data_IF_941322600006
#
_entry.id   IF_941322600006
#
_cell.length_a   1.000
_cell.length_b   1.000
_cell.length_c   1.000
_cell.angle_alpha   90.00
_cell.angle_beta   90.00
_cell.angle_gamma   90.00
#
_symmetry.space_group_name_H-M   'P 1'
#
loop_
_entity.id
_entity.type
_entity.pdbx_description
1 polymer ?
#
# COMPACT_ATOMS: atom_id res chain seq x y z
N UNK A 1 -36.13 -19.72 1.03
CA UNK A 1 -34.91 -19.48 -0.28
C UNK A 1 -35.34 -17.91 -0.39
N UNK A 2 -36.33 -17.47 -1.18
CA UNK A 2 -36.96 -15.65 -1.57
C UNK A 2 -36.93 -14.86 -0.51
N UNK A 3 -37.00 -15.45 0.62
CA UNK A 3 -36.75 -14.34 1.61
C UNK A 3 -35.30 -14.27 2.14
N UNK A 4 -34.56 -15.04 1.73
CA UNK A 4 -32.77 -14.84 1.87
C UNK A 4 -32.26 -14.49 1.37
N UNK A 5 -33.06 -13.82 -0.32
CA UNK A 5 -32.33 -12.67 -0.75
C UNK A 5 -31.80 -11.66 -0.37
N UNK A 6 -32.37 -10.80 -0.39
CA UNK A 6 -32.50 -9.83 0.12
C UNK A 6 -31.61 -9.72 0.60
N UNK A 7 -31.45 -9.78 2.14
CA UNK A 7 -30.34 -9.56 3.04
C UNK A 7 -29.03 -9.71 2.81
N UNK A 8 -28.68 -11.16 2.02
CA UNK A 8 -27.47 -11.72 1.35
C UNK A 8 -26.88 -10.20 0.47
N UNK A 9 -27.80 -10.52 -0.52
CA UNK A 9 -27.47 -9.25 -1.27
C UNK A 9 -27.23 -7.91 -1.27
N UNK A 10 -27.84 -7.14 0.44
CA UNK A 10 -27.74 -6.42 0.98
C UNK A 10 -26.12 -6.34 1.46
N UNK A 11 -26.03 -7.69 2.72
CA UNK A 11 -24.73 -7.65 3.09
C UNK A 11 -23.40 -7.98 1.87
N UNK A 12 -23.98 -8.50 1.07
CA UNK A 12 -22.82 -8.54 -0.19
C UNK A 12 -22.32 -7.13 -0.80
N UNK A 13 -23.57 -6.89 -1.29
CA UNK A 13 -23.05 -5.59 -1.72
C UNK A 13 -22.91 -4.35 -0.74
N UNK A 14 -22.88 -4.54 0.32
CA UNK A 14 -22.15 -2.92 1.35
C UNK A 14 -20.73 -3.46 1.44
N UNK A 15 -20.19 -4.71 1.52
CA UNK A 15 -18.99 -5.31 1.67
C UNK A 15 -18.06 -5.22 0.66
N UNK A 16 -18.90 -5.17 -0.68
CA UNK A 16 -18.13 -4.42 -1.91
C UNK A 16 -18.25 -3.17 -1.89
N UNK A 17 -19.11 -2.40 -1.60
CA UNK A 17 -18.88 -0.82 -1.33
C UNK A 17 -17.85 -0.75 -0.26
N UNK A 18 -17.85 -1.29 0.82
CA UNK A 18 -16.54 -0.77 2.02
C UNK A 18 -15.10 -1.17 1.66
N UNK A 19 -15.66 -2.59 0.67
CA UNK A 19 -14.06 -2.97 0.28
C UNK A 19 -13.35 -1.90 -0.81
N UNK A 20 -14.50 -1.27 -1.59
CA UNK A 20 -13.95 -0.41 -3.10
C UNK A 20 -13.71 1.27 -2.49
N UNK A 21 -14.01 1.76 -1.68
CA UNK A 21 -13.98 2.95 -0.65
C UNK A 21 -13.03 2.85 0.18
N UNK A 22 -12.84 1.76 0.97
CA UNK A 22 -11.36 1.85 1.72
C UNK A 22 -9.87 2.07 0.55
N UNK A 23 -10.08 1.00 -0.26
CA UNK A 23 -9.15 1.09 -1.33
C UNK A 23 -9.16 2.58 -2.42
N UNK A 24 -10.50 2.59 -2.50
CA UNK A 24 -10.62 4.42 -2.86
C UNK A 24 -9.42 5.42 -2.38
N UNK A 25 -9.70 5.38 -1.24
CA UNK A 25 -8.97 6.06 -0.27
C UNK A 25 -7.74 6.18 -0.20
N UNK A 26 -6.97 5.08 -0.60
CA UNK A 26 -5.48 5.39 -0.57
C UNK A 26 -5.13 4.27 -2.37
N UNK A 27 -5.80 4.85 -3.54
CA UNK A 27 -5.40 4.13 -4.73
C UNK A 27 -3.84 3.66 -4.79
N UNK A 28 -2.99 4.15 -4.48
CA UNK A 28 -1.41 4.01 -4.54
C UNK A 28 -1.34 2.81 -3.82
N UNK A 29 -1.92 2.28 -3.09
CA UNK A 29 -1.47 1.18 -1.47
C UNK A 29 -1.85 0.31 -2.65
N UNK A 30 -3.01 0.01 -3.35
CA UNK A 30 -3.75 -1.34 -4.02
C UNK A 30 -2.69 -1.13 -5.12
N UNK A 31 -2.26 -0.38 -5.82
CA UNK A 31 -1.26 -0.28 -6.90
C UNK A 31 -0.13 -1.03 -6.53
N UNK A 32 0.38 -0.61 -5.22
CA UNK A 32 1.73 -1.38 -5.01
C UNK A 32 1.56 -3.16 -4.14
N UNK A 33 0.44 -2.88 -3.51
CA UNK A 33 0.05 -4.12 -3.65
C UNK A 33 0.07 -5.13 -5.24
N UNK A 34 -0.46 -4.86 -6.20
CA UNK A 34 -0.27 -5.31 -7.40
C UNK A 34 0.90 -5.71 -8.37
N UNK A 35 1.49 -4.16 -8.00
CA UNK A 35 3.33 -4.51 -8.26
C UNK A 35 4.04 -5.99 -7.44
N UNK A 36 3.67 -5.53 -6.29
CA UNK A 36 4.02 -7.20 -5.50
C UNK A 36 3.50 -8.25 -6.09
N UNK A 37 2.78 -8.52 -6.20
CA UNK A 37 2.07 -9.66 -7.58
C UNK A 37 2.59 -9.57 -8.29
N UNK A 38 2.89 -8.91 -9.57
CA UNK A 38 3.78 -8.87 -10.34
C UNK A 38 4.73 -9.03 -10.51
N UNK A 39 5.62 -8.56 -9.49
CA UNK A 39 7.48 -9.03 -9.23
C UNK A 39 7.32 -10.50 -8.65
N UNK A 40 6.66 -10.83 -7.97
CA UNK A 40 6.66 -12.34 -7.41
C UNK A 40 6.37 -13.27 -8.30
N UNK A 41 5.30 -13.31 -9.48
CA UNK A 41 4.86 -13.87 -10.82
C UNK A 41 5.89 -13.52 -12.17
N UNK A 42 6.81 -12.86 -12.28
CA UNK A 42 7.56 -12.25 -13.15
C UNK A 42 7.04 -11.54 -14.06
N UNK A 43 5.96 -10.88 -13.88
CA UNK A 43 5.25 -9.99 -14.50
C UNK A 43 5.48 -8.02 -14.25
N UNK A 44 6.73 -7.87 -14.18
CA UNK A 44 7.26 -6.68 -13.84
C UNK A 44 6.94 -5.55 -14.73
N UNK A 45 6.74 -5.93 -16.11
CA UNK A 45 6.49 -5.44 -17.12
C UNK A 45 4.72 -4.74 -17.66
N UNK A 46 3.60 -5.16 -16.47
CA UNK A 46 2.82 -4.81 -16.27
C UNK A 46 2.90 -4.11 -15.14
N UNK A 47 3.76 -3.49 -14.24
CA UNK A 47 4.18 -2.49 -13.01
C UNK A 47 3.52 -0.86 -13.89
N UNK A 48 3.73 -0.64 -14.71
CA UNK A 48 2.83 0.53 -15.54
C UNK A 48 1.18 0.94 -15.29
N UNK A 49 0.89 -0.66 -15.37
CA UNK A 49 -0.73 -0.55 -15.59
C UNK A 49 -0.89 -0.88 -13.77
N UNK A 50 -0.41 -1.17 -12.96
CA UNK A 50 -0.96 -0.89 -11.59
C UNK A 50 -1.69 0.25 -11.15
N UNK A 51 -1.51 1.53 -10.93
CA UNK A 51 -2.35 1.98 -10.70
C UNK A 51 -3.63 2.52 -11.32
N UNK A 52 -3.53 2.57 -13.19
CA UNK A 52 -4.15 2.36 -13.54
C UNK A 52 -5.75 1.10 -13.06
N UNK A 53 -5.15 0.12 -12.85
CA UNK A 53 -5.88 -1.52 -12.75
C UNK A 53 -6.58 -1.27 -11.31
N UNK A 54 -5.52 -0.12 -10.11
CA UNK A 54 -6.37 -0.30 -8.65
C UNK A 54 -7.24 0.93 -9.22
N UNK A 55 -7.62 1.95 -9.51
CA UNK A 55 -8.10 3.09 -9.98
C UNK A 55 -9.69 1.97 -10.43
N UNK A 56 -9.57 0.84 -11.02
CA UNK A 56 -10.69 0.86 -12.37
C UNK A 56 -11.22 -0.70 -11.03
N UNK A 57 -10.81 -1.44 -10.64
CA UNK A 57 -10.79 -2.08 -9.67
C UNK A 57 -11.40 -1.45 -8.27
N UNK A 58 -11.21 -0.63 -7.50
CA UNK A 58 -12.41 0.20 -7.21
C UNK A 58 -13.34 0.61 -7.02
N UNK A 59 -13.44 1.06 -8.30
CA UNK A 59 -14.61 1.91 -9.36
C UNK A 59 -15.59 0.58 -9.43
N UNK A 60 -14.94 -0.73 -9.58
CA UNK A 60 -15.86 -1.55 -10.05
C UNK A 60 -16.12 -2.51 -8.65
N UNK A 61 -15.42 -2.53 -7.45
CA UNK A 61 -15.81 -2.64 -6.68
C UNK A 61 -17.29 -2.36 -6.06
N UNK A 62 -17.43 -0.68 -6.13
CA UNK A 62 -18.39 -0.10 -5.43
C UNK A 62 -19.53 0.18 -6.29
N UNK A 63 -18.93 -0.03 -7.50
CA UNK A 63 -20.34 -0.12 -8.87
C UNK A 63 -21.07 -1.45 -8.98
N UNK A 64 -20.60 -2.48 -8.50
CA UNK A 64 -21.35 -4.06 -7.87
C UNK A 64 -22.12 -3.99 -7.04
N UNK A 65 -20.87 -3.23 -6.29
CA UNK A 65 -21.56 -3.67 -4.76
C UNK A 65 -23.25 -2.79 -4.81
N UNK A 66 -23.16 -1.88 -5.02
CA UNK A 66 -24.38 -0.90 -5.37
C UNK A 66 -25.31 -1.59 -6.47
N UNK A 67 -24.68 -1.59 -7.33
CA UNK A 67 -25.97 -2.33 -8.80
C UNK A 67 -26.62 -3.50 -8.09
N UNK A 68 -25.95 -4.53 -7.31
CA UNK A 68 -26.57 -5.62 -6.79
C UNK A 68 -27.65 -5.05 -5.42
N UNK A 69 -27.31 -3.79 -4.50
CA UNK A 69 -28.36 -3.42 -3.53
C UNK A 69 -29.25 -3.01 -4.44
N UNK A 70 -29.65 -1.87 -5.76
CA UNK A 70 -30.60 -1.72 -5.84
C UNK A 70 -31.13 -2.01 -7.15
N UNK A 71 -31.01 -3.46 -6.80
CA UNK A 71 -31.28 -4.72 -8.03
C UNK A 71 -31.19 -4.38 -9.63
N UNK A 72 -30.27 -3.50 -10.08
CA UNK A 72 -29.82 -3.47 -11.29
C UNK A 72 -29.22 -4.51 -11.89
N UNK A 73 -30.15 -5.11 -13.40
CA UNK A 73 -29.26 -5.86 -13.64
C UNK A 73 -29.00 -7.23 -13.16
N UNK A 74 -29.52 -7.73 -12.20
CA UNK A 74 -29.04 -8.45 -10.66
C UNK A 74 -28.24 -9.99 -11.44
N UNK A 75 -29.06 -10.46 -12.63
CA UNK A 75 -27.92 -11.34 -12.79
C UNK A 75 -26.69 -11.77 -13.56
N UNK A 76 -26.33 -10.22 -14.48
CA UNK A 76 -25.23 -9.71 -15.04
C UNK A 76 -23.92 -9.15 -13.52
N UNK A 77 -25.11 -8.57 -12.44
CA UNK A 77 -24.17 -7.96 -11.50
C UNK A 77 -23.73 -9.23 -10.65
N UNK A 78 -24.40 -10.12 -10.39
CA UNK A 78 -24.06 -11.46 -9.65
C UNK A 78 -22.93 -12.03 -10.36
N UNK A 79 -23.18 -12.44 -11.41
CA UNK A 79 -21.83 -12.68 -12.69
C UNK A 79 -20.76 -12.59 -12.17
N UNK A 80 -20.52 -10.77 -12.18
CA UNK A 80 -19.75 -9.95 -11.90
C UNK A 80 -19.09 -10.19 -10.81
N UNK A 81 -19.73 -9.94 -9.77
CA UNK A 81 -19.26 -10.57 -8.11
C UNK A 81 -18.74 -11.58 -8.28
N UNK A 82 -19.22 -12.21 -9.03
CA UNK A 82 -18.74 -14.28 -9.07
C UNK A 82 -17.07 -14.39 -9.86
N UNK A 83 -16.94 -13.52 -10.48
CA UNK A 83 -15.61 -13.25 -11.33
C UNK A 83 -14.75 -12.60 -10.41
N UNK A 84 -15.17 -11.38 -9.43
CA UNK A 84 -14.07 -10.57 -8.59
C UNK A 84 -13.88 -11.32 -7.41
N UNK A 85 -15.06 -12.14 -6.80
CA UNK A 85 -14.76 -12.76 -5.99
C UNK A 85 -13.84 -13.77 -6.12
N UNK A 86 -13.55 -15.17 -7.12
CA UNK A 86 -12.85 -15.69 -7.70
C UNK A 86 -11.43 -15.11 -7.93
N UNK A 87 -11.41 -14.29 -8.47
CA UNK A 87 -10.09 -13.57 -8.50
C UNK A 87 -9.55 -12.98 -7.43
N UNK A 88 -10.06 -12.23 -6.15
CA UNK A 88 -9.49 -12.31 -4.70
C UNK A 88 -9.48 -13.45 -4.65
N UNK A 89 -10.04 -14.57 -4.25
CA UNK A 89 -9.91 -15.82 -3.62
C UNK A 89 -8.57 -16.42 -4.28
N UNK A 90 -7.99 -16.39 -5.39
CA UNK A 90 -6.99 -16.49 -5.82
C UNK A 90 -6.23 -16.21 -5.63
N UNK A 91 -6.33 -14.57 -5.45
CA UNK A 91 -4.89 -13.86 -4.57
C UNK A 91 -4.31 -14.48 -3.66
N UNK A 92 -5.55 -14.28 -2.84
CA UNK A 92 -5.65 -14.83 -1.10
C UNK A 92 -4.73 -16.15 -0.62
N UNK A 93 -5.68 -17.11 -2.04
CA UNK A 93 -5.20 -18.01 -1.66
C UNK A 93 -3.71 -18.54 -1.96
N UNK A 94 -3.08 -17.54 -3.10
CA UNK A 94 -1.67 -17.50 -3.52
C UNK A 94 -0.89 -16.85 -2.34
N UNK A 95 -1.53 -15.74 -1.61
CA UNK A 95 -0.66 -15.47 -0.48
C UNK A 95 -0.59 -16.05 0.54
N UNK A 96 -1.66 -17.35 0.92
CA UNK A 96 -1.78 -18.14 1.86
C UNK A 96 -0.57 -19.38 1.62
N UNK A 97 -1.01 -19.39 0.96
CA UNK A 97 -0.35 -20.97 0.16
C UNK A 97 1.60 -20.75 -0.11
N UNK A 98 1.51 -19.45 -0.45
CA UNK A 98 3.00 -19.24 -1.37
C UNK A 98 3.58 -19.15 0.13
N UNK A 99 3.37 -17.98 1.20
CA UNK A 99 3.89 -17.23 1.90
C UNK A 99 4.60 -15.98 1.54
N UNK A 100 5.10 -16.34 0.13
CA UNK A 100 5.58 -14.60 -0.11
C UNK A 100 4.91 -13.22 -0.21
N UNK A 101 3.54 -13.31 0.29
CA UNK A 101 3.16 -11.86 -0.01
C UNK A 101 2.28 -11.78 1.65
N UNK A 102 2.84 -11.35 2.81
CA UNK A 102 2.19 -10.92 3.46
C UNK A 102 1.10 -10.35 4.03
N UNK A 103 0.55 -9.54 3.31
CA UNK A 103 -0.60 -8.91 3.19
C UNK A 103 -1.62 -8.80 2.02
N UNK A 104 -2.44 -9.03 1.84
CA UNK A 104 -3.48 -8.84 0.60
C UNK A 104 -3.78 -7.87 0.00
N UNK A 105 -4.13 -6.87 0.90
CA UNK A 105 -4.47 -5.60 0.81
C UNK A 105 -6.15 -5.39 0.58
N UNK A 106 -7.09 -6.43 0.56
CA UNK A 106 -7.96 -6.58 -0.01
C UNK A 106 -9.30 -5.33 1.29
N UNK A 107 -8.51 -4.83 2.10
CA UNK A 107 -8.91 -3.53 2.76
C UNK A 107 -7.99 -2.60 2.88
N UNK A 108 -7.12 -2.59 1.64
CA UNK A 108 -5.91 -1.36 2.16
C UNK A 108 -4.95 -1.31 3.45
N UNK A 109 -4.38 -0.25 3.65
CA UNK A 109 -3.81 0.06 4.75
C UNK A 109 -4.60 0.02 6.31
N UNK A 110 -5.65 0.81 6.05
CA UNK A 110 -6.87 0.43 7.16
C UNK A 110 -7.22 -0.44 8.01
N UNK A 111 -7.42 -1.22 7.55
CA UNK A 111 -7.70 -2.80 7.98
C UNK A 111 -6.78 -3.78 7.18
N UNK A 112 -5.44 -4.03 7.88
CA UNK A 112 -4.41 -5.17 7.64
C UNK A 112 -5.22 -6.26 8.22
N UNK A 113 -5.46 -7.28 7.05
CA UNK A 113 -6.10 -8.41 7.32
C UNK A 113 -5.02 -9.52 7.15
N UNK A 114 -4.59 -10.60 8.03
CA UNK A 114 -3.67 -11.55 7.48
C UNK A 114 -4.42 -12.30 6.41
N UNK A 115 -3.38 -13.03 5.26
CA UNK A 115 -3.83 -13.94 4.20
C UNK A 115 -4.97 -14.72 4.82
N UNK A 116 -4.58 -15.55 6.05
CA UNK A 116 -5.60 -16.88 6.37
C UNK A 116 -7.32 -15.87 6.56
N UNK A 117 -7.46 -14.72 7.12
CA UNK A 117 -8.54 -13.83 7.70
C UNK A 117 -9.01 -13.26 6.27
N UNK A 118 -7.95 -12.84 5.02
CA UNK A 118 -8.48 -12.70 3.69
C UNK A 118 -9.13 -13.54 3.00
N UNK A 119 -8.29 -14.51 2.94
CA UNK A 119 -8.83 -16.15 1.99
C UNK A 119 -10.74 -16.68 3.00
N UNK A 120 -10.54 -16.44 4.33
CA UNK A 120 -11.80 -17.17 4.79
C UNK A 120 -12.92 -16.40 4.27
N UNK A 121 -12.18 -15.03 4.32
CA UNK A 121 -13.24 -13.65 4.03
C UNK A 121 -14.13 -13.99 2.71
N UNK A 122 -12.98 -14.59 1.71
CA UNK A 122 -13.78 -14.27 0.19
C UNK A 122 -14.37 -16.05 -0.27
N UNK A 123 -14.02 -16.83 0.64
CA UNK A 123 -14.38 -17.99 0.64
C UNK A 123 -15.91 -18.43 1.28
N UNK A 124 -16.50 -17.28 2.07
CA UNK A 124 -17.76 -16.86 3.15
C UNK A 124 -18.43 -16.46 1.88
N UNK A 125 -18.01 -14.80 1.09
CA UNK A 125 -18.56 -14.19 -0.02
C UNK A 125 -18.70 -14.89 -1.00
N UNK A 126 -17.81 -15.88 -1.36
CA UNK A 126 -17.86 -16.63 -2.59
C UNK A 126 -19.51 -17.60 -2.46
N UNK A 127 -19.35 -18.10 -1.30
CA UNK A 127 -20.54 -18.95 -1.16
C UNK A 127 -22.21 -18.40 -1.29
N UNK A 128 -21.90 -17.14 -0.30
CA UNK A 128 -23.20 -16.62 -0.53
C UNK A 128 -23.29 -16.20 -2.48
N UNK A 129 -22.27 -15.52 -2.74
CA UNK A 129 -22.24 -15.28 -4.15
C UNK A 129 -23.01 -16.23 -4.94
N UNK A 130 -22.50 -17.33 -4.69
CA UNK A 130 -23.31 -18.76 -4.91
C UNK A 130 -24.70 -19.04 -5.02
N UNK A 131 -24.80 -18.59 -3.45
CA UNK A 131 -26.39 -18.75 -3.34
C UNK A 131 -27.38 -17.88 -4.08
N UNK A 132 -26.44 -16.13 -4.27
CA UNK A 132 -27.61 -15.50 -4.93
C UNK A 132 -27.40 -16.11 -6.60
N UNK A 133 -26.23 -16.37 -7.37
CA UNK A 133 -26.65 -17.23 -8.86
C UNK A 133 -27.82 -18.43 -8.49
N UNK A 134 -27.49 -19.09 -7.88
CA UNK A 134 -29.20 -19.67 -7.71
C UNK A 134 -30.33 -19.61 -7.39
N UNK A 135 -30.58 -18.50 -6.33
CA UNK A 135 -31.70 -17.92 -6.30
C UNK A 135 -31.96 -16.49 -6.87
N UNK A 136 -31.29 -16.64 -7.95
CA UNK A 136 -31.53 -15.09 -8.51
C UNK A 136 -32.54 -15.05 -9.35
N UNK A 137 -33.95 -14.79 -9.95
CA UNK A 137 -34.88 -14.63 -10.40
C UNK A 137 -34.99 -13.41 -11.74
N UNK A 138 -33.90 -12.97 -11.68
CA UNK A 138 -33.87 -12.02 -12.93
C UNK A 138 -34.74 -10.78 -12.97
N UNK A 139 -35.15 -10.80 -11.97
CA UNK A 139 -36.28 -9.60 -12.18
C UNK A 139 -35.41 -8.08 -11.49
N UNK A 140 -35.16 -7.26 -12.67
CA UNK A 140 -34.40 -6.01 -12.62
C UNK A 140 -35.45 -4.96 -12.07
N UNK A 141 -34.74 -4.16 -10.85
CA UNK A 141 -35.25 -2.67 -10.94
C UNK A 141 -35.74 -1.92 -12.07
N UNK A 142 -36.86 -1.34 -12.67
CA UNK A 142 -36.82 -0.14 -13.32
C UNK A 142 -36.94 1.38 -12.78
N UNK A 143 -36.27 1.41 -11.84
CA UNK A 143 -36.31 2.25 -10.23
C UNK A 143 -35.47 3.28 -11.23
N UNK A 144 -35.76 4.95 -11.88
CA UNK A 144 -34.91 5.42 -12.06
C UNK A 144 -34.05 6.18 -11.02
N UNK A 145 -34.57 5.91 -9.86
CA UNK A 145 -34.00 6.25 -8.44
C UNK A 145 -32.43 5.71 -8.34
N UNK A 146 -32.95 4.40 -8.49
CA UNK A 146 -31.20 3.39 -8.47
C UNK A 146 -30.70 3.69 -9.36
N UNK A 147 -31.02 3.98 -10.69
CA UNK A 147 -29.80 4.15 -11.91
C UNK A 147 -29.35 5.76 -10.93
N UNK A 148 -29.71 6.80 -10.95
CA UNK A 148 -29.14 7.73 -10.22
C UNK A 148 -28.43 7.26 -9.28
N UNK A 149 -28.52 6.85 -8.34
CA UNK A 149 -27.57 6.75 -6.70
C UNK A 149 -26.69 5.66 -7.26
N UNK A 150 -26.64 4.40 -8.37
CA UNK A 150 -25.46 3.78 -9.16
C UNK A 150 -24.45 5.12 -9.61
N UNK A 151 -24.68 5.50 -10.96
CA UNK A 151 -23.87 6.66 -11.21
C UNK A 151 -23.81 7.30 -10.80
N UNK A 152 -24.41 8.23 -9.62
CA UNK A 152 -23.85 9.23 -8.77
C UNK A 152 -22.82 8.62 -7.75
N UNK A 153 -22.98 7.83 -7.23
CA UNK A 153 -21.50 7.27 -6.46
C UNK A 153 -20.72 6.42 -7.11
N UNK A 154 -21.03 6.03 -8.17
CA UNK A 154 -19.59 5.76 -9.01
C UNK A 154 -18.26 6.71 -9.36
N UNK A 155 -19.59 7.55 -10.19
CA UNK A 155 -18.60 9.20 -10.42
C UNK A 155 -18.41 9.73 -8.93
N UNK A 156 -19.02 9.61 -8.24
CA UNK A 156 -18.13 10.06 -6.81
C UNK A 156 -16.98 9.46 -6.46
N UNK A 157 -16.80 8.08 -6.80
CA UNK A 157 -15.83 6.83 -6.40
C UNK A 157 -14.29 7.38 -7.04
N UNK A 158 -14.69 7.83 -8.07
CA UNK A 158 -13.63 8.46 -9.26
C UNK A 158 -13.00 9.64 -8.70
N UNK A 159 -14.29 10.61 -8.51
CA UNK A 159 -13.66 11.73 -8.46
C UNK A 159 -13.10 11.84 -6.28
N UNK A 160 -13.07 10.98 -5.91
CA UNK A 160 -12.85 10.71 -4.37
C UNK A 160 -11.49 10.50 -4.72
N UNK A 161 -10.81 9.42 -5.63
CA UNK A 161 -9.43 8.70 -5.72
C UNK A 161 -8.96 9.75 -6.11
N UNK A 162 -9.24 10.71 -7.61
CA UNK A 162 -8.69 12.06 -7.96
C UNK A 162 -8.03 12.43 -6.75
N UNK A 163 -8.72 13.12 -5.76
CA UNK A 163 -8.80 13.59 -4.71
C UNK A 163 -7.95 13.11 -3.73
N UNK A 164 -7.56 11.96 -3.45
CA UNK A 164 -6.31 11.16 -3.02
C UNK A 164 -5.07 11.16 -3.65
N UNK A 165 -5.49 11.07 -4.85
CA UNK A 165 -4.47 11.07 -5.80
C UNK A 165 -3.22 12.24 -5.66
N UNK A 166 -4.15 13.63 -5.29
CA UNK A 166 -3.89 15.00 -5.70
C UNK A 166 -3.57 15.30 -4.28
N UNK A 167 -3.84 15.02 -2.84
CA UNK A 167 -4.39 15.77 -2.24
C UNK A 167 -3.95 14.78 -0.89
N UNK A 168 -3.50 13.44 -0.97
CA UNK A 168 -3.21 13.11 -0.06
C UNK A 168 -4.45 11.97 0.44
N UNK A 169 -4.58 10.88 0.86
CA UNK A 169 -5.57 10.07 1.33
C UNK A 169 -6.36 11.04 2.64
N UNK A 170 -7.76 10.78 2.49
CA UNK A 170 -8.46 11.70 3.55
C UNK A 170 -8.08 10.97 4.85
N UNK A 171 -8.54 9.70 4.84
CA UNK A 171 -7.83 9.14 6.09
C UNK A 171 -6.27 8.27 6.16
N UNK A 172 -5.87 8.91 6.96
CA UNK A 172 -3.99 8.26 6.52
C UNK A 172 -4.23 7.44 7.54
N UNK A 173 -4.21 5.99 7.24
CA UNK A 173 -4.08 4.99 7.87
C UNK A 173 -2.41 4.17 8.28
N UNK A 174 -1.82 5.29 7.49
CA UNK A 174 0.06 4.78 7.31
C UNK A 174 0.58 5.25 9.06
N UNK A 175 1.72 4.75 9.25
CA UNK A 175 2.50 4.56 9.71
C UNK A 175 3.16 5.98 10.10
N UNK A 176 3.05 6.70 8.94
CA UNK A 176 3.29 7.83 8.56
C UNK A 176 2.61 9.13 8.77
N UNK A 177 1.66 8.96 9.36
CA UNK A 177 0.45 9.84 9.56
C UNK A 177 0.85 11.13 10.79
N UNK A 178 0.27 12.06 10.45
CA UNK A 178 0.36 13.03 11.39
C UNK A 178 0.37 13.34 12.81
N UNK A 179 0.73 13.08 13.86
CA UNK A 179 0.50 13.17 15.35
C UNK A 179 1.95 11.76 15.86
N UNK A 180 2.07 10.87 14.98
CA UNK A 180 3.00 9.84 15.17
C UNK A 180 4.32 10.21 15.09
N UNK A 181 5.31 9.57 15.83
CA UNK A 181 6.52 9.74 15.90
C UNK A 181 7.02 8.65 14.97
N UNK A 182 8.12 9.03 14.06
CA UNK A 182 8.98 7.65 13.53
C UNK A 182 9.55 6.88 14.13
N UNK A 183 10.59 6.99 15.03
CA UNK A 183 11.46 6.38 15.97
C UNK A 183 10.50 5.10 16.86
N UNK A 184 9.29 5.94 17.55
CA UNK A 184 8.55 4.64 18.50
C UNK A 184 7.67 3.72 17.37
N UNK A 185 7.51 4.50 16.05
CA UNK A 185 6.65 3.42 15.01
C UNK A 185 7.60 2.64 14.36
N UNK A 186 9.42 2.61 14.56
CA UNK A 186 10.35 1.56 14.39
C UNK A 186 10.77 0.66 15.62
N UNK A 187 10.13 0.87 16.46
CA UNK A 187 10.26 0.07 17.86
C UNK A 187 9.54 -1.30 17.61
N UNK A 188 10.16 -2.46 17.89
CA UNK A 188 9.29 -3.72 17.96
C UNK A 188 8.40 -3.52 19.53
N UNK A 189 7.10 -3.67 19.10
CA UNK A 189 6.28 -4.10 20.31
C UNK A 189 7.05 -4.76 21.26
N UNK A 190 6.40 -4.27 22.68
CA UNK A 190 6.50 -5.30 23.81
C UNK A 190 5.75 -7.23 23.38
N UNK A 191 6.30 -7.57 23.93
CA UNK A 191 5.92 -9.11 23.42
C UNK A 191 5.83 -9.28 22.35
N UNK A 192 6.73 -8.86 21.20
CA UNK A 192 6.86 -9.46 20.07
C UNK A 192 7.88 -10.82 19.91
N UNK A 193 7.38 -11.74 19.22
CA UNK A 193 7.69 -13.04 18.87
C UNK A 193 8.47 -13.26 17.24
N UNK A 194 9.54 -12.94 17.04
CA UNK A 194 9.43 -13.06 15.62
C UNK A 194 9.52 -14.47 15.13
N UNK A 195 8.78 -14.33 13.89
CA UNK A 195 9.15 -16.20 13.19
C UNK A 195 10.56 -16.35 13.32
N UNK A 196 11.19 -18.03 13.85
CA UNK A 196 12.10 -18.33 13.72
C UNK A 196 11.98 -19.22 12.17
N UNK A 197 13.40 -18.91 11.24
CA UNK A 197 13.38 -19.09 10.08
C UNK A 197 14.82 -20.34 10.12
N UNK A 198 14.32 -21.27 9.18
CA UNK A 198 15.74 -22.03 8.83
C UNK A 198 15.66 -21.57 7.56
N UNK A 199 17.23 -21.49 7.08
CA UNK A 199 17.53 -21.65 5.69
C UNK A 199 17.90 -23.04 5.24
N UNK A 200 17.11 -23.51 4.12
CA UNK A 200 17.15 -24.41 3.47
C UNK A 200 18.24 -24.19 1.43
N UNK A 201 19.32 -25.01 1.79
CA UNK A 201 19.93 -24.81 0.65
C UNK A 201 19.99 -25.26 -0.14
N UNK A 202 19.79 -25.38 -1.45
CA UNK A 202 19.09 -26.31 -2.03
C UNK A 202 20.90 -26.30 -3.66
N UNK A 203 21.54 -27.52 -3.57
CA UNK A 203 22.66 -27.65 -4.88
C UNK A 203 21.78 -28.96 -5.23
N UNK A 204 22.86 -28.83 -6.78
CA UNK A 204 23.18 -30.16 -7.67
C UNK A 204 24.11 -30.55 -7.03
N UNK A 205 24.71 -31.83 -6.84
CA UNK A 205 25.69 -32.57 -6.77
C UNK A 205 25.74 -34.06 -7.83
N UNK A 206 26.61 -34.53 -8.52
CA UNK A 206 26.31 -35.38 -9.34
C UNK A 206 25.52 -35.78 -10.38
N UNK A 207 24.31 -34.47 -10.76
CA UNK A 207 23.61 -34.45 -11.40
C UNK A 207 22.08 -34.23 -10.24
N UNK A 208 21.78 -34.92 -9.00
CA UNK A 208 21.25 -35.17 -8.08
C UNK A 208 21.20 -33.91 -7.31
N UNK A 209 19.68 -33.58 -6.63
CA UNK A 209 18.99 -32.02 -5.94
C UNK A 209 19.50 -32.83 -4.52
N UNK A 210 20.37 -32.19 -3.69
CA UNK A 210 20.65 -32.54 -2.29
C UNK A 210 20.14 -30.74 -1.98
N UNK A 211 19.73 -31.31 -0.68
CA UNK A 211 19.21 -30.22 0.51
C UNK A 211 19.63 -30.45 1.77
N UNK A 212 19.75 -29.48 2.57
CA UNK A 212 20.73 -28.83 3.58
C UNK A 212 20.35 -27.43 4.12
N UNK A 213 20.29 -27.73 5.35
CA UNK A 213 19.97 -26.39 6.15
C UNK A 213 21.73 -25.91 6.96
N UNK A 214 21.74 -24.90 7.61
CA UNK A 214 23.03 -23.87 8.53
C UNK A 214 23.42 -25.31 9.21
N UNK A 215 22.58 -26.00 9.96
CA UNK A 215 22.92 -27.15 10.96
C UNK A 215 23.22 -28.20 10.42
N UNK A 216 22.66 -28.63 9.01
CA UNK A 216 23.20 -30.00 8.71
C UNK A 216 23.65 -29.23 7.50
N UNK A 217 25.15 -28.55 7.13
CA UNK A 217 25.75 -28.22 6.14
C UNK A 217 26.87 -29.38 5.60
N UNK A 218 27.15 -30.00 4.54
CA UNK A 218 28.33 -31.33 4.28
C UNK A 218 29.00 -30.46 5.03
N UNK A 219 29.55 -32.05 5.38
CA UNK A 219 31.73 -31.41 5.31
C UNK A 219 32.35 -31.82 4.62
N UNK A 220 31.63 -32.33 3.33
CA UNK A 220 32.04 -32.95 2.13
C UNK A 220 32.13 -31.89 0.88
N UNK A 221 31.48 -30.84 1.69
CA UNK A 221 31.26 -29.55 0.83
C UNK A 221 32.33 -28.77 -0.13
N UNK A 222 32.48 -29.29 -1.53
CA UNK A 222 33.68 -29.30 -2.86
C UNK A 222 32.85 -28.58 -3.97
N UNK A 223 34.00 -28.11 -5.10
CA UNK A 223 33.34 -27.84 -6.23
C UNK A 223 32.06 -28.70 -7.01
N UNK A 224 31.84 -29.69 -6.77
CA UNK A 224 30.92 -30.47 -7.11
C UNK A 224 29.76 -30.07 -7.19
N UNK A 225 29.46 -29.40 -6.04
CA UNK A 225 28.11 -28.80 -5.43
C UNK A 225 27.83 -27.45 -6.40
N UNK A 226 26.36 -27.55 -7.11
CA UNK A 226 26.10 -26.21 -7.48
C UNK A 226 24.97 -26.12 -7.24
N UNK A 227 25.03 -24.46 -6.84
CA UNK A 227 23.92 -24.19 -6.29
C UNK A 227 22.75 -23.73 -7.15
N UNK A 228 21.66 -23.76 -6.69
CA UNK A 228 19.97 -23.88 -7.23
C UNK A 228 19.63 -23.07 -6.66
N UNK A 229 19.34 -23.48 -5.31
CA UNK A 229 17.62 -22.05 -5.25
C UNK A 229 18.60 -22.20 -3.82
N UNK A 230 17.70 -21.16 -2.78
CA UNK A 230 17.88 -20.87 -1.45
C UNK A 230 16.42 -21.02 -0.99
N UNK A 231 15.31 -21.88 0.34
CA UNK A 231 14.52 -21.42 0.68
C UNK A 231 14.35 -20.69 2.26
N UNK A 232 13.67 -19.87 2.20
CA UNK A 232 13.54 -19.74 4.04
C UNK A 232 12.20 -20.38 4.36
N UNK A 233 12.63 -21.14 5.12
CA UNK A 233 11.51 -22.43 5.78
C UNK A 233 11.08 -21.72 7.01
N UNK A 234 10.05 -21.10 7.74
CA UNK A 234 9.43 -21.08 8.78
C UNK A 234 9.32 -22.05 9.94
N UNK A 235 10.46 -22.14 10.28
CA UNK A 235 10.27 -23.25 11.48
C UNK A 235 9.17 -23.56 12.73
N UNK A 236 9.28 -21.61 12.95
CA UNK A 236 7.87 -21.73 14.46
C UNK A 236 7.35 -20.07 13.80
N UNK A 237 6.76 -19.99 13.88
CA UNK A 237 5.73 -18.80 13.18
C UNK A 237 5.81 -18.38 15.04
N UNK A 238 6.36 -16.66 14.95
CA UNK A 238 6.15 -15.59 15.91
C UNK A 238 4.63 -15.41 16.16
N UNK A 239 4.12 -14.81 16.42
CA UNK A 239 2.77 -13.60 16.95
C UNK A 239 2.49 -12.06 16.51
N UNK A 240 3.48 -12.57 14.56
CA UNK A 240 2.75 -11.67 13.66
C UNK A 240 3.12 -9.84 14.27
N UNK A 241 3.71 -9.89 15.40
CA UNK A 241 3.49 -8.36 16.12
C UNK A 241 5.44 -7.90 15.63
N UNK A 242 5.07 -7.00 14.28
CA UNK A 242 6.58 -6.30 13.83
C UNK A 242 6.42 -4.67 14.08
N UNK A 243 7.78 -4.05 13.74
CA UNK A 243 7.72 -2.56 13.81
C UNK A 243 6.89 -1.86 12.60
N UNK A 244 6.05 -1.36 12.67
CA UNK A 244 5.30 -0.75 11.86
C UNK A 244 5.75 -0.01 10.69
N UNK A 245 7.24 0.62 11.10
CA UNK A 245 7.98 0.88 10.50
C UNK A 245 9.78 0.49 10.26
N UNK A 246 10.16 -0.27 9.10
CA UNK A 246 11.51 -0.73 8.77
C UNK A 246 11.99 -0.10 8.08
N UNK A 247 13.14 0.22 8.21
CA UNK A 247 14.87 0.06 7.24
C UNK A 247 14.35 1.98 7.22
N UNK A 248 13.68 2.74 7.24
CA UNK A 248 13.56 4.27 7.51
C UNK A 248 15.19 4.44 7.95
N UNK A 249 16.04 4.85 6.44
CA UNK A 249 16.96 5.71 6.99
C UNK A 249 17.08 6.94 5.96
N UNK A 250 17.83 8.26 6.20
CA UNK A 250 18.08 8.99 6.00
C UNK A 250 19.91 9.07 5.61
N UNK A 251 20.21 8.76 4.25
CA UNK A 251 21.62 8.96 3.98
C UNK A 251 21.93 10.23 3.36
N UNK A 252 22.96 10.75 3.32
CA UNK A 252 23.91 11.59 2.88
C UNK A 252 24.25 10.94 1.60
N UNK A 253 24.64 11.67 0.96
CA UNK A 253 24.89 11.75 -0.27
C UNK A 253 26.58 11.12 -0.49
N UNK A 254 27.16 11.08 0.68
CA UNK A 254 28.52 10.27 1.05
C UNK A 254 28.65 8.86 1.71
N UNK A 255 27.04 8.30 1.55
CA UNK A 255 26.70 7.24 2.30
C UNK A 255 26.67 7.35 3.94
N UNK A 256 26.98 8.18 4.49
CA UNK A 256 26.81 8.37 5.88
C UNK A 256 25.25 8.56 5.91
N UNK A 257 24.49 7.82 7.45
CA UNK A 257 23.62 7.96 7.85
C UNK A 257 23.28 9.19 8.65
N UNK A 258 22.64 9.97 8.47
CA UNK A 258 22.02 10.91 9.29
C UNK A 258 20.56 11.02 9.97
N UNK A 259 19.93 10.09 10.14
CA UNK A 259 18.93 9.87 10.76
C UNK A 259 18.69 10.31 12.01
N UNK A 260 19.35 9.67 13.00
CA UNK A 260 20.00 10.08 14.52
C UNK A 260 20.27 11.57 14.57
N UNK A 261 21.54 12.13 13.58
CA UNK A 261 21.56 13.45 13.77
C UNK A 261 20.09 14.65 13.39
N UNK A 262 19.07 14.17 12.02
CA UNK A 262 18.37 14.34 11.87
C UNK A 262 17.39 14.88 12.56
N UNK A 263 16.70 13.66 13.72
CA UNK A 263 16.40 13.89 14.66
C UNK A 263 16.47 13.64 15.77
N UNK A 264 17.53 14.37 16.51
CA UNK A 264 17.98 15.34 16.98
C UNK A 264 17.85 16.67 17.20
N UNK A 265 17.52 17.35 15.66
CA UNK A 265 16.82 18.67 15.99
C UNK A 265 15.55 18.66 16.77
N UNK A 266 15.31 19.65 17.94
CA UNK A 266 14.31 19.73 18.20
C UNK A 266 13.82 21.24 17.70
N UNK A 267 14.12 22.34 16.68
CA UNK A 267 13.86 22.77 15.81
C UNK A 267 12.58 22.67 14.74
N UNK A 268 11.94 23.00 14.66
CA UNK A 268 10.68 22.61 13.19
C UNK A 268 11.63 22.34 11.77
N UNK A 269 11.50 20.93 11.49
CA UNK A 269 12.35 21.49 10.16
C UNK A 269 11.59 20.62 8.91
N UNK A 270 11.17 20.78 8.11
CA UNK A 270 10.62 20.26 6.76
C UNK A 270 11.33 19.27 5.64
N UNK A 271 10.55 18.20 5.62
CA UNK A 271 10.95 16.87 5.32
C UNK A 271 9.97 16.67 3.58
N UNK A 272 10.60 17.13 2.69
CA UNK A 272 10.14 16.93 1.03
C UNK A 272 10.41 15.31 0.95
N UNK A 273 9.47 14.33 0.67
CA UNK A 273 9.58 13.12 0.28
C UNK A 273 8.90 13.49 -1.22
N UNK A 274 10.14 12.83 -2.31
CA UNK A 274 9.75 12.60 -3.48
C UNK A 274 10.27 11.14 -3.72
N UNK A 275 9.45 10.51 -4.52
CA UNK A 275 9.40 9.04 -4.70
C UNK A 275 10.52 8.62 -5.82
N UNK A 276 10.43 9.63 -6.72
CA UNK A 276 11.14 10.21 -8.13
C UNK A 276 11.25 10.76 -8.63
N UNK A 277 11.89 11.44 -9.60
CA UNK A 277 12.71 12.71 -10.37
C UNK A 277 11.94 12.89 -11.88
N UNK A 278 10.95 12.17 -11.77
CA UNK A 278 10.89 11.41 -13.61
C UNK A 278 9.37 12.73 -13.37
N UNK A 279 9.12 13.87 -13.89
CA UNK A 279 7.69 14.86 -13.97
C UNK A 279 8.54 15.63 -12.94
N UNK A 280 9.55 16.35 -12.47
CA UNK A 280 9.74 16.92 -11.00
C UNK A 280 9.88 18.36 -11.42
N UNK A 281 9.90 18.75 -13.49
CA UNK A 281 9.91 19.91 -13.76
C UNK A 281 8.22 20.73 -13.34
N UNK A 282 7.21 19.92 -13.40
CA UNK A 282 5.79 20.41 -13.28
C UNK A 282 5.69 20.72 -11.64
N UNK A 283 6.21 20.66 -10.96
CA UNK A 283 5.98 20.80 -9.70
C UNK A 283 7.23 21.82 -9.05
N UNK A 284 8.47 21.79 -9.57
CA UNK A 284 9.76 22.59 -9.69
C UNK A 284 9.76 23.98 -9.22
N UNK A 285 8.69 24.84 -9.76
CA UNK A 285 8.80 25.97 -9.42
C UNK A 285 7.75 26.54 -8.29
N UNK A 286 7.07 25.65 -7.93
CA UNK A 286 6.16 25.69 -6.55
C UNK A 286 6.59 25.37 -5.51
N UNK A 287 7.74 24.19 -5.85
CA UNK A 287 8.40 23.51 -4.30
C UNK A 287 9.46 24.93 -4.61
N UNK A 288 10.22 25.61 -5.50
CA UNK A 288 11.07 26.61 -4.90
C UNK A 288 10.19 27.58 -4.03
N UNK A 289 8.96 28.28 -5.13
CA UNK A 289 8.68 29.11 -3.85
C UNK A 289 8.36 28.52 -2.66
N UNK A 290 8.19 27.47 -2.43
CA UNK A 290 7.28 26.94 -1.03
C UNK A 290 8.56 27.25 -0.32
N UNK A 291 9.79 26.47 -0.39
CA UNK A 291 11.51 26.30 -0.04
C UNK A 291 12.05 27.93 0.34
N UNK A 292 11.50 29.11 -0.56
CA UNK A 292 11.75 30.35 0.21
C UNK A 292 11.07 30.94 1.10
N UNK A 293 9.93 30.47 0.82
CA UNK A 293 8.84 30.86 2.40
C UNK A 293 9.11 30.54 3.49
N UNK A 294 9.99 29.01 3.50
CA UNK A 294 10.03 28.22 4.47
C UNK A 294 11.44 28.77 5.12
N UNK A 295 12.51 29.35 4.26
CA UNK A 295 13.59 30.04 4.53
C UNK A 295 13.66 30.83 5.27
N UNK A 296 12.64 32.15 4.47
CA UNK A 296 12.34 32.86 4.92
C UNK A 296 11.84 33.09 6.84
N UNK A 297 11.33 32.11 7.22
CA UNK A 297 11.09 31.62 8.67
C UNK A 297 11.83 31.08 9.45
N UNK A 298 12.95 30.88 8.97
CA UNK A 298 14.35 30.09 9.57
C UNK A 298 14.05 28.60 9.30
N UNK A 299 13.75 28.35 8.53
CA UNK A 299 12.80 26.51 8.65
C UNK A 299 13.35 25.83 7.67
N UNK A 300 14.30 24.80 8.29
CA UNK A 300 15.48 23.63 7.44
C UNK A 300 14.46 23.20 6.46
N UNK A 301 14.76 22.83 5.27
CA UNK A 301 14.10 22.10 4.47
C UNK A 301 14.91 21.12 3.86
N UNK A 302 14.31 20.02 3.79
CA UNK A 302 15.13 19.07 2.95
C UNK A 302 14.61 17.93 2.22
N UNK A 303 15.42 17.83 1.01
CA UNK A 303 14.64 16.86 -0.14
C UNK A 303 15.22 15.10 0.66
N UNK A 304 13.92 14.43 0.73
CA UNK A 304 14.38 13.00 0.59
C UNK A 304 14.05 12.90 -0.82
N UNK A 305 14.82 11.97 -1.82
CA UNK A 305 14.53 11.05 -2.80
C UNK A 305 15.84 9.70 -2.83
N UNK A 306 15.41 8.88 -3.77
CA UNK A 306 16.12 7.92 -3.97
C UNK A 306 17.27 8.46 -5.15
N UNK A 307 16.96 9.07 -6.21
CA UNK A 307 17.10 9.85 -6.91
C UNK A 307 18.25 11.56 -6.68
N UNK A 308 19.25 10.98 -5.83
CA UNK A 308 19.86 12.67 -5.56
C UNK A 308 20.64 13.30 -6.86
N UNK A 309 21.62 12.54 -7.51
CA UNK A 309 22.05 13.44 -9.00
C UNK A 309 21.12 14.06 -9.35
N UNK A 310 19.99 13.52 -9.81
CA UNK A 310 19.04 14.31 -10.57
C UNK A 310 18.24 15.16 -9.41
N UNK A 311 18.07 15.63 -8.93
CA UNK A 311 17.59 16.19 -7.62
C UNK A 311 18.39 17.41 -7.63
N UNK A 312 20.19 17.03 -7.51
CA UNK A 312 20.90 18.06 -7.22
C UNK A 312 20.86 18.83 -9.23
N UNK A 313 20.73 18.10 -10.01
CA UNK A 313 20.58 18.24 -11.26
C UNK A 313 19.52 19.57 -10.97
N UNK A 314 18.50 19.03 -10.85
CA UNK A 314 17.25 20.09 -11.40
C UNK A 314 17.21 21.44 -10.07
N UNK A 315 17.45 21.05 -8.95
CA UNK A 315 17.06 22.21 -7.71
C UNK A 315 18.23 22.48 -7.22
N UNK A 316 19.64 22.71 -7.90
CA UNK A 316 21.16 22.79 -7.31
C UNK A 316 21.64 22.76 -6.03
N UNK A 317 21.84 23.73 -5.21
CA UNK A 317 22.07 23.35 -3.59
C UNK A 317 21.21 23.69 -3.01
N UNK A 318 20.72 22.57 -2.36
CA UNK A 318 19.94 22.23 -1.95
C UNK A 318 20.25 21.53 -0.63
N UNK A 319 19.70 21.67 0.19
CA UNK A 319 19.90 19.96 1.39
C UNK A 319 19.02 18.74 0.77
N UNK A 320 19.92 17.77 0.45
CA UNK A 320 19.04 16.33 -0.01
C UNK A 320 19.38 15.21 0.60
N UNK A 321 18.90 14.56 0.95
CA UNK A 321 18.87 13.14 1.75
C UNK A 321 18.53 11.85 0.81
N UNK A 322 19.38 10.90 0.59
CA UNK A 322 19.13 9.69 0.33
C UNK A 322 18.06 9.04 0.76
N UNK A 323 16.69 8.19 0.36
CA UNK A 323 16.10 7.23 0.88
C UNK A 323 15.84 6.18 0.43
N UNK A 324 15.49 4.79 0.78
CA UNK A 324 14.91 3.72 -0.11
C UNK A 324 13.54 4.35 -0.56
N UNK A 325 13.22 3.66 -2.17
CA UNK A 325 12.20 3.94 -2.37
C UNK A 325 10.99 3.61 -1.92
N UNK A 326 10.76 2.03 -1.69
CA UNK A 326 9.61 1.72 -0.91
C UNK A 326 9.62 2.27 0.53
N UNK A 327 10.53 2.90 1.16
CA UNK A 327 10.27 3.68 2.21
C UNK A 327 9.48 4.98 1.56
N UNK A 328 10.04 5.37 0.79
CA UNK A 328 9.60 6.60 0.53
C UNK A 328 8.06 6.58 -0.27
N UNK A 329 8.05 5.76 -0.86
CA UNK A 329 6.26 5.01 -2.00
C UNK A 329 5.03 4.70 -0.63
N UNK A 330 5.86 4.56 0.77
CA UNK A 330 5.24 3.92 1.97
C UNK A 330 4.95 5.48 3.43
N UNK A 331 6.22 6.28 2.95
CA UNK A 331 5.61 7.78 3.68
C UNK A 331 4.66 8.68 2.67
N UNK A 332 5.05 8.55 1.89
CA UNK A 332 4.59 9.84 1.18
C UNK A 332 3.57 9.07 -0.63
N UNK A 333 2.18 9.06 -0.74
CA UNK A 333 1.31 8.59 -1.33
C UNK A 333 1.88 9.34 -2.53
N UNK A 334 1.88 11.26 -2.23
CA UNK A 334 1.92 12.12 -3.67
C UNK A 334 3.50 12.00 -3.67
N UNK A 335 3.23 13.16 -5.03
CA UNK A 335 5.00 13.79 -5.07
C UNK A 335 4.86 15.17 -5.38
N UNK A 336 5.60 15.76 -4.59
CA UNK A 336 6.12 15.79 -3.47
C UNK A 336 5.27 16.02 -2.11
N UNK A 337 5.55 15.11 -1.39
CA UNK A 337 4.74 15.17 0.00
C UNK A 337 5.59 15.94 0.80
N UNK A 338 5.18 17.37 2.04
CA UNK A 338 5.59 17.41 2.51
C UNK A 338 5.48 17.32 4.31
N UNK A 339 6.59 16.99 4.99
CA UNK A 339 6.40 16.61 6.71
C UNK A 339 7.00 17.77 7.58
N UNK A 340 6.03 18.29 8.10
CA UNK A 340 6.58 19.21 9.07
C UNK A 340 7.21 18.03 10.42
N UNK A 341 8.36 18.37 10.66
CA UNK A 341 9.05 17.80 11.86
C UNK A 341 9.27 18.44 13.52
N UNK A 342 9.10 17.93 14.04
CA UNK A 342 9.84 18.50 15.25
C UNK A 342 10.26 17.26 16.32
N UNK A 343 12.08 16.86 16.25
CA UNK A 343 12.34 15.99 16.86
C UNK A 343 12.02 14.79 15.33
N UNK A 344 11.37 13.52 15.99
CA UNK A 344 11.19 11.96 15.36
C UNK A 344 9.57 12.39 15.00
N UNK A 345 8.83 13.67 15.33
CA UNK A 345 7.43 13.52 15.07
C UNK A 345 6.99 14.15 13.90
N UNK A 346 5.96 13.93 13.39
CA UNK A 346 5.40 14.43 12.20
C UNK A 346 4.27 15.60 12.51
N UNK A 347 4.47 16.75 12.99
CA UNK A 347 3.72 17.73 13.27
C UNK A 347 2.59 18.06 12.14
N UNK A 348 2.80 17.93 10.81
CA UNK A 348 2.14 17.96 9.87
C UNK A 348 2.11 17.21 8.63
N UNK A 349 1.45 16.49 7.95
CA UNK A 349 1.61 16.20 6.30
C UNK A 349 0.97 16.78 5.33
N UNK A 350 1.23 17.30 4.44
CA UNK A 350 0.24 17.65 3.45
C UNK A 350 1.10 17.08 1.90
N UNK A 351 0.24 17.11 1.17
CA UNK A 351 0.87 17.62 -0.38
C UNK A 351 1.11 18.58 -0.76
N UNK A 352 1.31 19.56 -2.04
CA UNK A 352 1.76 20.74 -2.27
C UNK A 352 0.49 21.50 -2.69
N UNK A 353 -0.69 20.80 -3.04
CA UNK A 353 -1.94 21.67 -3.07
C UNK A 353 -2.56 22.14 -1.91
N UNK A 354 -2.18 21.39 -1.03
CA UNK A 354 -2.32 21.76 0.72
C UNK A 354 -1.31 22.44 1.75
N UNK A 355 -0.50 22.97 1.02
CA UNK A 355 0.65 23.55 1.56
C UNK A 355 0.25 24.64 3.02
N UNK A 356 -0.75 25.26 2.61
CA UNK A 356 -1.05 26.42 3.78
C UNK A 356 -1.68 26.06 4.96
N UNK A 357 -1.78 24.45 4.73
CA UNK A 357 -2.34 23.70 6.21
C UNK A 357 -1.14 23.78 7.17
N UNK A 358 0.30 23.74 6.49
CA UNK A 358 1.90 23.39 6.95
C UNK A 358 2.17 24.90 7.16
N UNK A 359 2.26 25.79 6.55
CA UNK A 359 1.77 27.00 7.60
C UNK A 359 1.31 27.49 8.58
N UNK A 360 -0.29 27.42 8.29
CA UNK A 360 -1.28 27.60 9.80
C UNK A 360 -0.64 26.66 11.17
N UNK A 361 -0.05 25.20 10.85
CA UNK A 361 0.41 24.68 11.95
C UNK A 361 1.71 25.30 12.69
N UNK A 362 2.75 25.62 11.66
CA UNK A 362 3.91 26.36 11.60
C UNK A 362 3.32 27.89 12.62
N UNK A 363 2.31 28.80 12.18
CA UNK A 363 2.24 29.77 12.75
C UNK A 363 1.29 29.94 14.19
N UNK A 364 0.59 28.70 14.47
CA UNK A 364 0.29 28.46 15.52
C UNK A 364 1.04 27.92 17.48
N UNK A 365 2.20 28.43 16.91
CA UNK A 365 2.94 29.10 18.05
C UNK A 365 2.91 30.09 18.79
#
# INVERSE_FOLDING_TARGET
MKKLNTPIRIFVGLLFIFSGLIKANDPHGLSYKMQEFFEVWGFDFLNPLSLISSLGMNVLEVFAGIAIIVNWQTKKITWLLFMLILFFTYLTGYALFSGKIKTCGCFGDCLPLTPAMSFTKDIVLGILIIILLATNTGKASKGIFGKIVLYTVTLGTAAFQWYALTYLPVVDCLPYKKGNDIVEQMKVPAGAVADSTSIEFIYTKNGKEVRFDQANFPTDFDSTYVYVDRKDIVVKKGNGLVAKIVDFNLMAKSGTDTTAAIFANQKPYVLVFAKEMKGAESWKNSFETIYKKLQAQNIDVILVTPEADRAVSLFGKINILIADATVIKTAARVTPTYFLMKGSRIQEKVAAPSIDHLFTTLNRK
#
